data_IF_980779360271
#
_entry.id   IF_980779360271
#
_cell.length_a   1.000
_cell.length_b   1.000
_cell.length_c   1.000
_cell.angle_alpha   90.00
_cell.angle_beta   90.00
_cell.angle_gamma   90.00
#
_symmetry.space_group_name_H-M   'P 1'
#
loop_
_entity.id
_entity.type
_entity.pdbx_description
1 polymer ?
#
# COMPACT_ATOMS: atom_id res chain seq x y z
N UNK A 1 -6.54 -26.79 17.21
CA UNK A 1 -6.89 -25.60 16.88
C UNK A 1 -5.76 -25.59 16.03
N UNK A 2 -6.23 -24.21 14.78
CA UNK A 2 -5.32 -23.56 13.83
C UNK A 2 -4.73 -22.82 14.80
N UNK A 3 -3.07 -23.04 14.65
CA UNK A 3 -2.52 -21.94 15.18
C UNK A 3 -2.52 -20.52 14.93
N UNK A 4 -2.80 -19.13 15.46
CA UNK A 4 -3.12 -17.96 15.08
C UNK A 4 -1.69 -16.86 15.55
N UNK A 5 -1.52 -16.06 14.84
CA UNK A 5 -0.79 -14.92 15.21
C UNK A 5 -0.66 -14.25 14.21
N UNK A 6 -0.59 -12.86 14.75
CA UNK A 6 -1.05 -11.44 14.34
C UNK A 6 -0.11 -10.52 14.44
N UNK A 7 0.13 -9.51 14.05
CA UNK A 7 0.81 -8.56 14.47
C UNK A 7 0.31 -7.51 13.91
N UNK A 8 -0.60 -6.64 14.80
CA UNK A 8 -1.04 -5.12 14.55
C UNK A 8 -0.38 -4.17 14.78
N UNK A 9 -0.59 -3.39 13.80
CA UNK A 9 0.47 -1.78 13.61
C UNK A 9 -1.03 -0.98 14.19
N UNK A 10 -0.77 -0.12 14.69
CA UNK A 10 -1.53 1.43 15.23
C UNK A 10 -0.64 2.54 15.16
N UNK A 11 -1.03 3.42 14.33
CA UNK A 11 -0.04 4.83 13.99
C UNK A 11 -0.77 5.81 14.12
N UNK A 12 -0.91 6.68 14.82
CA UNK A 12 -1.34 8.20 15.23
C UNK A 12 0.23 8.84 14.22
N UNK A 13 -0.59 9.96 12.94
CA UNK A 13 0.10 10.85 12.39
C UNK A 13 -0.78 11.73 12.21
N UNK A 14 0.46 13.07 12.89
CA UNK A 14 -0.73 14.52 12.77
C UNK A 14 0.64 14.58 11.39
N UNK A 15 -0.66 15.34 10.37
CA UNK A 15 -0.35 15.88 9.12
C UNK A 15 -0.53 17.05 8.99
N UNK A 16 0.47 18.39 8.60
CA UNK A 16 0.26 19.37 8.46
C UNK A 16 -0.94 19.82 7.47
N UNK A 17 -1.78 20.77 7.11
CA UNK A 17 -1.86 21.39 5.51
C UNK A 17 -1.46 20.70 4.41
N UNK A 18 -2.58 20.26 3.75
CA UNK A 18 -2.07 19.42 2.79
C UNK A 18 -3.11 18.31 1.43
N UNK A 19 -3.16 18.32 0.85
CA UNK A 19 -3.91 16.70 -0.01
C UNK A 19 -3.29 15.63 -0.76
N UNK A 20 -3.29 15.06 0.35
CA UNK A 20 -2.24 13.40 0.42
C UNK A 20 -3.04 12.75 -0.44
N UNK A 21 -3.85 12.56 -0.06
CA UNK A 21 -5.24 11.60 -1.06
C UNK A 21 -6.30 12.38 -1.84
N UNK A 22 -6.33 12.40 -3.01
CA UNK A 22 -7.58 13.13 -3.63
C UNK A 22 -8.68 12.01 -4.35
N UNK A 23 -9.77 12.70 -4.42
CA UNK A 23 -11.14 11.88 -5.23
C UNK A 23 -11.05 12.50 -6.76
N UNK A 24 -11.99 12.22 -7.66
CA UNK A 24 -11.92 12.71 -8.40
C UNK A 24 -12.27 13.73 -9.12
N UNK A 25 -12.93 14.61 -8.36
CA UNK A 25 -12.54 16.47 -8.30
C UNK A 25 -11.67 16.97 -8.27
N UNK A 26 -10.56 16.37 -7.29
CA UNK A 26 -9.26 17.24 -6.75
C UNK A 26 -9.37 17.01 -5.43
N UNK A 27 -10.54 17.34 -4.80
CA UNK A 27 -10.83 16.94 -3.50
C UNK A 27 -10.25 16.52 -2.61
N UNK A 28 -9.32 16.64 -1.26
CA UNK A 28 -8.92 15.72 0.05
C UNK A 28 -10.12 15.02 0.30
N UNK A 29 -10.13 13.73 0.30
CA UNK A 29 -10.96 12.20 0.33
C UNK A 29 -11.65 12.43 1.57
N UNK A 30 -12.73 12.53 2.10
CA UNK A 30 -13.23 12.36 3.46
C UNK A 30 -14.05 11.12 3.78
N UNK A 31 -14.63 11.11 4.95
CA UNK A 31 -15.33 10.37 5.15
C UNK A 31 -16.75 10.50 6.43
N UNK A 32 -17.48 10.03 6.55
CA UNK A 32 -18.21 10.38 7.76
C UNK A 32 -17.96 9.21 9.14
N UNK A 33 -17.94 9.53 10.19
CA UNK A 33 -17.89 8.21 10.84
C UNK A 33 -18.06 8.99 12.15
N UNK A 34 -18.82 8.74 13.14
CA UNK A 34 -19.25 9.29 14.49
C UNK A 34 -20.17 10.17 14.40
N UNK A 35 -20.90 10.24 13.08
CA UNK A 35 -21.39 11.60 12.59
C UNK A 35 -21.15 12.84 12.40
N UNK A 36 -19.80 12.77 11.94
CA UNK A 36 -18.68 14.03 11.61
C UNK A 36 -18.30 13.31 10.58
N UNK A 37 -17.74 14.52 9.43
CA UNK A 37 -16.67 14.52 8.61
C UNK A 37 -15.18 14.33 9.60
N UNK A 38 -15.05 13.21 8.94
CA UNK A 38 -13.32 12.69 8.50
C UNK A 38 -12.21 12.80 7.53
N UNK A 39 -11.28 13.31 7.60
CA UNK A 39 -10.39 13.33 6.73
C UNK A 39 -9.47 11.86 6.20
N UNK A 40 -9.80 11.35 5.14
CA UNK A 40 -9.88 9.97 4.68
C UNK A 40 -8.66 9.87 4.10
N UNK A 41 -7.60 8.65 4.18
CA UNK A 41 -6.67 8.28 3.49
C UNK A 41 -6.65 7.00 2.70
N UNK A 42 -6.91 6.62 1.68
CA UNK A 42 -7.03 5.22 1.02
C UNK A 42 -6.52 4.31 1.36
N UNK A 43 -6.76 2.62 1.47
CA UNK A 43 -5.75 1.64 2.15
C UNK A 43 -4.86 1.62 0.59
N UNK A 44 -5.37 1.63 -0.64
CA UNK A 44 -4.66 1.12 -1.84
C UNK A 44 -3.94 2.63 -1.95
N UNK A 45 -3.53 3.74 -1.15
CA UNK A 45 -2.38 5.19 -0.87
C UNK A 45 -1.47 4.67 -0.19
N UNK A 46 -2.47 4.28 0.66
CA UNK A 46 -1.26 3.53 1.86
C UNK A 46 -0.71 1.92 1.45
N UNK A 47 -0.99 1.38 1.02
CA UNK A 47 -0.23 0.17 0.38
C UNK A 47 0.55 0.36 -1.31
N UNK A 48 0.27 1.65 -1.33
CA UNK A 48 1.06 2.33 -2.73
C UNK A 48 2.56 2.72 -2.44
N UNK A 49 2.29 3.35 -1.44
CA UNK A 49 3.26 4.27 -0.64
C UNK A 49 4.23 3.30 -0.28
N UNK A 50 3.85 2.18 0.51
CA UNK A 50 4.80 0.70 1.29
C UNK A 50 5.64 0.11 0.16
N UNK A 51 4.88 -0.29 -1.03
CA UNK A 51 5.30 -0.89 -2.00
C UNK A 51 6.95 -0.07 -2.50
N UNK A 52 6.04 1.07 -2.80
CA UNK A 52 7.70 2.45 -3.06
C UNK A 52 8.74 2.22 -1.85
N UNK A 53 8.45 2.03 -0.77
CA UNK A 53 9.44 2.26 0.09
C UNK A 53 9.81 0.46 0.75
N UNK A 54 9.07 -0.50 -0.07
CA UNK A 54 10.05 -1.62 -0.03
C UNK A 54 11.23 -1.59 -1.22
N UNK A 55 11.14 -0.94 -2.18
CA UNK A 55 12.14 -0.72 -2.84
C UNK A 55 13.60 0.46 -2.84
N UNK A 56 12.57 1.37 -2.30
CA UNK A 56 13.34 2.86 -2.28
C UNK A 56 14.27 2.81 -0.80
N UNK A 57 13.95 2.13 0.23
CA UNK A 57 14.36 2.64 1.46
C UNK A 57 14.65 0.94 1.58
N UNK A 58 15.14 0.18 0.43
CA UNK A 58 15.56 -1.26 0.80
C UNK A 58 15.30 -2.70 1.59
N UNK A 59 14.08 -2.22 1.92
CA UNK A 59 13.32 -2.68 3.31
C UNK A 59 13.34 -4.42 2.34
N UNK A 60 12.83 -4.28 1.40
CA UNK A 60 13.22 -5.90 1.04
C UNK A 60 14.23 -5.57 -0.24
N UNK A 61 14.69 -7.25 -1.02
CA UNK A 61 15.22 -7.33 -2.25
C UNK A 61 14.33 -6.99 -3.18
N UNK A 62 15.12 -6.19 -4.21
CA UNK A 62 14.07 -6.19 -5.56
C UNK A 62 13.24 -7.37 -6.32
N UNK A 63 14.39 -8.68 -5.68
CA UNK A 63 13.60 -10.09 -6.19
C UNK A 63 12.24 -10.42 -5.58
N UNK A 64 11.99 -9.41 -4.63
CA UNK A 64 10.97 -10.45 -3.79
C UNK A 64 9.76 -8.99 -3.71
N UNK A 65 10.18 -8.25 -4.68
CA UNK A 65 9.01 -7.19 -5.52
C UNK A 65 8.26 -7.34 -6.50
N UNK A 66 7.46 -7.94 -6.62
CA UNK A 66 6.72 -7.96 -8.25
C UNK A 66 5.93 -7.17 -8.48
N UNK A 67 6.17 -7.03 -10.03
CA UNK A 67 5.51 -5.82 -10.89
C UNK A 67 4.56 -5.65 -11.26
N UNK A 68 3.40 -4.99 -10.93
CA UNK A 68 2.24 -4.59 -11.29
C UNK A 68 2.24 -3.43 -12.82
N UNK A 69 1.55 -4.78 -13.80
CA UNK A 69 1.92 -4.01 -15.59
C UNK A 69 0.39 -4.60 -16.28
N UNK A 70 0.60 -4.01 -17.52
CA UNK A 70 -0.16 -4.48 -18.59
C UNK A 70 0.98 -5.44 -19.80
N UNK A 71 2.23 -4.70 -19.27
CA UNK A 71 2.91 -5.47 -20.57
C UNK A 71 3.65 -6.55 -20.40
N UNK A 72 3.06 -7.22 -19.84
CA UNK A 72 3.42 -8.98 -19.67
C UNK A 72 4.34 -9.34 -21.13
N UNK A 73 4.34 -9.06 -21.85
CA UNK A 73 4.63 -9.32 -23.19
C UNK A 73 6.02 -8.62 -23.46
N UNK A 74 6.39 -7.59 -23.07
CA UNK A 74 7.27 -7.02 -23.25
C UNK A 74 8.47 -7.57 -21.90
N UNK A 75 8.08 -8.08 -20.62
CA UNK A 75 8.96 -8.40 -19.96
C UNK A 75 9.48 -9.74 -20.28
N UNK A 76 8.22 -10.56 -20.69
CA UNK A 76 8.95 -11.91 -20.92
C UNK A 76 10.10 -11.77 -22.21
N UNK A 77 9.49 -11.11 -23.21
CA UNK A 77 10.53 -10.59 -24.14
C UNK A 77 11.87 -10.48 -23.83
N UNK A 78 11.91 -9.73 -22.71
CA UNK A 78 13.39 -9.17 -22.31
C UNK A 78 13.98 -10.16 -21.26
N UNK A 79 13.37 -11.56 -20.73
CA UNK A 79 13.57 -12.70 -20.11
C UNK A 79 14.00 -13.49 -20.97
N UNK A 80 13.16 -14.25 -22.37
CA UNK A 80 13.80 -14.59 -23.24
C UNK A 80 15.27 -14.35 -23.98
N UNK A 81 15.30 -13.14 -24.39
CA UNK A 81 16.53 -12.27 -25.03
C UNK A 81 17.41 -12.55 -24.00
N UNK A 82 17.22 -12.35 -22.79
CA UNK A 82 18.67 -12.64 -21.63
C UNK A 82 18.82 -14.04 -21.57
N UNK A 83 17.71 -15.05 -21.32
CA UNK A 83 18.23 -16.57 -21.14
C UNK A 83 18.62 -17.16 -22.83
N UNK A 84 18.00 -16.85 -23.80
CA UNK A 84 18.35 -17.53 -25.01
C UNK A 84 18.52 -16.53 -25.81
N UNK A 85 19.50 -15.44 -26.14
CA UNK A 85 19.74 -14.63 -27.30
C UNK A 85 19.75 -15.09 -28.84
N UNK A 86 19.46 -16.38 -29.22
CA UNK A 86 19.62 -16.87 -30.21
C UNK A 86 18.06 -16.96 -31.17
N UNK A 87 17.47 -16.85 -29.80
CA UNK A 87 15.87 -17.18 -29.97
C UNK A 87 15.04 -15.83 -30.35
N UNK A 88 14.02 -16.29 -31.66
CA UNK A 88 13.02 -14.89 -31.59
C UNK A 88 12.37 -14.59 -30.12
N UNK A 89 12.74 -13.89 -29.74
CA UNK A 89 11.83 -13.53 -28.28
C UNK A 89 10.95 -12.51 -28.27
N UNK A 90 10.12 -11.60 -29.64
CA UNK A 90 8.86 -10.94 -29.51
C UNK A 90 8.35 -12.28 -30.05
N UNK A 91 8.28 -13.04 -31.21
CA UNK A 91 7.79 -13.76 -31.30
C UNK A 91 7.28 -15.13 -30.22
N UNK A 92 7.97 -15.77 -29.70
CA UNK A 92 8.31 -16.45 -28.39
C UNK A 92 7.40 -16.07 -27.16
N UNK A 93 7.33 -14.35 -27.03
CA UNK A 93 6.71 -14.03 -25.94
C UNK A 93 4.96 -13.46 -26.19
N UNK A 94 4.86 -13.38 -27.52
CA UNK A 94 3.52 -13.50 -27.84
C UNK A 94 3.03 -14.82 -27.46
N UNK A 95 3.47 -15.78 -28.28
CA UNK A 95 3.20 -16.84 -28.21
C UNK A 95 3.09 -18.04 -26.48
N UNK A 96 3.80 -17.25 -25.43
CA UNK A 96 3.88 -17.61 -24.21
C UNK A 96 2.61 -16.95 -23.59
N UNK A 97 2.26 -15.37 -23.68
CA UNK A 97 1.07 -15.00 -23.26
C UNK A 97 -0.27 -15.26 -23.70
N UNK A 98 -0.43 -15.99 -24.81
CA UNK A 98 -1.60 -16.62 -25.75
C UNK A 98 -1.70 -18.00 -24.99
N UNK A 99 -0.38 -18.46 -24.97
CA UNK A 99 -0.67 -19.78 -23.98
C UNK A 99 -1.45 -19.67 -22.62
N UNK A 100 -1.02 -18.30 -21.90
CA UNK A 100 -1.66 -17.80 -20.52
C UNK A 100 -3.10 -17.94 -20.51
N UNK A 101 -3.92 -17.89 -21.48
CA UNK A 101 -5.03 -17.38 -21.67
C UNK A 101 -5.09 -15.84 -20.88
N UNK A 102 -4.03 -14.82 -20.76
CA UNK A 102 -4.52 -13.76 -20.39
C UNK A 102 -5.12 -12.95 -21.35
N UNK A 103 -5.90 -12.06 -21.55
CA UNK A 103 -6.32 -11.42 -22.70
C UNK A 103 -5.58 -9.97 -23.16
N UNK A 104 -5.32 -10.29 -24.36
CA UNK A 104 -4.52 -8.70 -25.07
C UNK A 104 -5.43 -8.08 -25.36
N UNK A 105 -4.70 -6.65 -25.27
CA UNK A 105 -5.64 -5.34 -25.73
C UNK A 105 -5.78 -5.33 -27.38
N UNK A 106 -5.87 -6.26 -28.64
CA UNK A 106 -6.40 -5.90 -29.75
C UNK A 106 -6.60 -4.96 -30.76
N UNK A 107 -7.43 -3.70 -29.86
CA UNK A 107 -7.67 -2.70 -30.32
C UNK A 107 -6.69 -1.55 -30.50
N UNK A 108 -6.00 -1.67 -29.00
CA UNK A 108 -4.70 -0.28 -29.12
C UNK A 108 -3.33 -0.21 -29.44
N UNK A 109 -2.82 -1.76 -28.64
CA UNK A 109 -1.30 -2.34 -28.49
C UNK A 109 -1.42 -3.93 -28.04
N UNK A 110 -1.29 -4.68 -29.47
CA UNK A 110 -1.04 -6.04 -29.07
C UNK A 110 -0.37 -6.49 -28.14
N UNK A 111 0.71 -5.46 -27.47
CA UNK A 111 1.59 -6.02 -26.98
C UNK A 111 1.67 -6.08 -25.07
N UNK A 112 -0.06 -4.97 -25.10
CA UNK A 112 -0.46 -4.92 -23.99
C UNK A 112 -1.69 -5.55 -23.20
N UNK A 113 -1.44 -6.21 -22.10
CA UNK A 113 -2.69 -7.12 -21.48
C UNK A 113 -3.89 -5.49 -21.42
N UNK A 114 -5.34 -6.25 -21.69
CA UNK A 114 -6.54 -5.58 -20.99
C UNK A 114 -6.73 -4.74 -19.66
N UNK A 115 -6.55 -6.05 -18.89
CA UNK A 115 -6.01 -5.71 -17.39
C UNK A 115 -4.80 -5.63 -16.87
N UNK A 116 -4.49 -4.93 -16.26
CA UNK A 116 -3.43 -4.92 -15.36
C UNK A 116 -3.28 -6.38 -14.44
N UNK A 117 -2.23 -6.96 -14.64
CA UNK A 117 -1.50 -8.22 -13.30
C UNK A 117 -0.55 -8.06 -12.90
N UNK A 118 -0.37 -8.99 -11.74
CA UNK A 118 0.50 -8.40 -10.49
C UNK A 118 1.70 -10.05 -10.88
N UNK A 119 3.17 -9.97 -11.10
CA UNK A 119 4.04 -10.96 -10.91
C UNK A 119 4.89 -10.84 -10.75
N UNK A 120 5.53 -12.06 -10.09
CA UNK A 120 6.88 -11.85 -9.72
C UNK A 120 8.09 -12.08 -10.74
N UNK A 121 9.28 -11.51 -10.33
CA UNK A 121 10.58 -12.08 -11.66
C UNK A 121 10.31 -13.71 -11.74
N UNK A 122 10.15 -14.41 -10.41
CA UNK A 122 10.19 -16.15 -10.82
C UNK A 122 9.26 -16.15 -11.63
N UNK A 123 7.65 -16.07 -11.74
CA UNK A 123 7.01 -16.04 -12.52
C UNK A 123 7.00 -15.57 -13.96
N UNK A 124 7.97 -14.78 -14.18
CA UNK A 124 7.92 -13.97 -15.25
C UNK A 124 9.42 -15.24 -16.21
N UNK A 125 10.27 -15.78 -15.51
CA UNK A 125 11.09 -16.51 -15.83
C UNK A 125 10.79 -17.71 -16.12
N UNK A 126 10.04 -18.20 -15.23
CA UNK A 126 9.21 -19.56 -15.62
C UNK A 126 8.55 -19.50 -16.76
N UNK A 127 8.20 -18.37 -17.30
CA UNK A 127 6.77 -18.43 -18.44
C UNK A 127 8.15 -17.75 -19.56
N UNK A 128 8.94 -17.13 -19.94
CA UNK A 128 10.00 -17.57 -20.20
C UNK A 128 10.54 -18.86 -20.43
N UNK A 129 10.94 -19.44 -19.58
CA UNK A 129 11.42 -20.92 -19.69
C UNK A 129 10.37 -21.94 -20.94
N UNK A 130 9.27 -21.99 -20.32
CA UNK A 130 8.37 -22.39 -20.77
C UNK A 130 8.50 -22.34 -22.80
N UNK A 131 8.45 -20.92 -22.81
CA UNK A 131 8.71 -20.34 -24.06
C UNK A 131 9.51 -20.92 -24.79
N UNK A 132 10.55 -20.83 -24.05
CA UNK A 132 12.13 -21.21 -24.92
C UNK A 132 12.22 -22.93 -25.09
N UNK A 133 11.38 -23.93 -24.20
CA UNK A 133 10.83 -25.26 -24.45
C UNK A 133 10.20 -25.72 -25.75
N UNK A 134 9.08 -24.32 -25.89
CA UNK A 134 8.21 -24.63 -26.66
C UNK A 134 7.14 -25.45 -26.39
N UNK A 135 7.03 -25.14 -25.00
CA UNK A 135 5.21 -25.76 -24.79
C UNK A 135 4.23 -25.15 -24.70
N UNK A 136 3.03 -25.81 -25.40
CA UNK A 136 1.99 -25.14 -25.88
C UNK A 136 0.33 -25.73 -24.58
N UNK A 137 1.17 -26.60 -23.98
CA UNK A 137 0.22 -27.06 -22.49
C UNK A 137 -0.48 -25.40 -21.71
N UNK A 138 -1.73 -25.04 -21.79
CA UNK A 138 -2.18 -23.86 -21.52
C UNK A 138 -2.32 -24.14 -19.84
N UNK A 139 -2.05 -25.23 -19.15
CA UNK A 139 -1.87 -26.05 -17.80
C UNK A 139 -0.99 -25.19 -16.83
N UNK A 140 0.30 -25.28 -17.94
CA UNK A 140 1.55 -25.28 -17.06
C UNK A 140 1.73 -24.13 -17.42
N UNK A 141 1.37 -23.19 -18.18
CA UNK A 141 1.33 -21.61 -17.82
C UNK A 141 0.62 -21.03 -17.14
N UNK A 142 -0.59 -21.56 -16.36
CA UNK A 142 -1.37 -21.33 -15.11
C UNK A 142 -0.88 -21.33 -14.00
N UNK A 143 -0.32 -22.82 -14.10
CA UNK A 143 0.28 -23.30 -13.09
C UNK A 143 1.94 -22.45 -12.44
N UNK A 144 2.80 -22.11 -13.61
CA UNK A 144 3.69 -21.19 -13.19
C UNK A 144 3.15 -19.74 -12.75
N UNK A 145 2.02 -19.13 -13.42
CA UNK A 145 1.78 -18.07 -13.25
C UNK A 145 1.09 -17.82 -11.29
N UNK A 146 0.62 -19.43 -11.50
CA UNK A 146 0.34 -19.18 -9.61
C UNK A 146 1.41 -19.92 -8.72
N UNK A 147 2.63 -19.88 -9.45
CA UNK A 147 3.81 -20.80 -8.42
C UNK A 147 4.42 -18.99 -8.00
N UNK A 148 5.63 -19.58 -7.12
CA UNK A 148 6.48 -18.75 -6.52
C UNK A 148 6.14 -16.92 -6.35
N UNK A 149 5.35 -17.02 -5.65
CA UNK A 149 4.22 -14.91 -5.68
C UNK A 149 5.78 -14.25 -5.10
N UNK A 150 5.84 -13.08 -5.45
CA UNK A 150 6.97 -12.32 -4.56
C UNK A 150 6.37 -11.85 -3.32
N UNK A 151 7.14 -11.28 -2.78
CA UNK A 151 6.63 -11.07 -1.01
C UNK A 151 5.35 -10.21 -0.86
N UNK A 152 5.64 -9.01 -1.84
CA UNK A 152 4.38 -8.20 -1.87
C UNK A 152 3.39 -8.64 -2.55
N UNK A 153 3.13 -9.53 -3.28
CA UNK A 153 1.99 -10.65 -3.65
C UNK A 153 1.55 -11.18 -2.45
N UNK A 154 1.99 -11.81 -1.60
CA UNK A 154 1.86 -12.60 -0.45
C UNK A 154 1.17 -11.44 0.37
N UNK A 155 1.89 -10.77 0.72
CA UNK A 155 1.26 -9.49 2.11
C UNK A 155 0.24 -8.99 1.15
N UNK A 156 0.03 -7.98 0.18
CA UNK A 156 -1.38 -7.52 -0.45
C UNK A 156 -2.43 -8.40 -1.24
N UNK A 157 -2.15 -9.47 -1.66
CA UNK A 157 -3.21 -10.17 -2.29
C UNK A 157 -2.88 -9.65 -3.62
N UNK A 158 -3.31 -10.88 -4.90
CA UNK A 158 -3.72 -10.62 -6.41
C UNK A 158 -5.12 -10.70 -6.59
N UNK A 159 -5.79 -9.92 -7.13
CA UNK A 159 -6.31 -10.24 -8.00
C UNK A 159 -6.51 -10.35 -9.52
N UNK A 160 -7.01 -11.51 -10.06
CA UNK A 160 -7.80 -11.62 -11.47
C UNK A 160 -8.62 -11.67 -11.98
N UNK A 161 -9.75 -10.42 -12.81
CA UNK A 161 -10.87 -10.94 -12.55
C UNK A 161 -11.36 -11.79 -14.12
N UNK A 162 -10.49 -11.70 -14.61
CA UNK A 162 -10.74 -12.97 -15.95
C UNK A 162 -10.07 -14.23 -15.14
N UNK A 163 -9.63 -14.65 -14.41
CA UNK A 163 -8.96 -15.82 -13.65
C UNK A 163 -8.91 -15.92 -12.35
N UNK A 164 -9.69 -16.42 -11.93
CA UNK A 164 -9.62 -16.91 -10.45
C UNK A 164 -9.13 -17.51 -9.94
N UNK A 165 -8.21 -18.53 -10.10
CA UNK A 165 -7.48 -19.71 -9.99
C UNK A 165 -6.33 -18.98 -9.85
N UNK A 166 -5.64 -17.96 -10.23
CA UNK A 166 -4.65 -16.84 -10.10
C UNK A 166 -4.65 -16.29 -9.06
N UNK A 167 -5.85 -15.88 -8.36
CA UNK A 167 -5.68 -15.11 -7.04
C UNK A 167 -5.28 -15.95 -6.60
N UNK A 168 -4.64 -14.86 -5.24
CA UNK A 168 -4.09 -14.74 -4.10
C UNK A 168 -4.39 -14.08 -2.60
N UNK A 169 -4.77 -14.73 -1.72
CA UNK A 169 -5.58 -13.99 -0.46
C UNK A 169 -4.35 -13.30 -0.25
N UNK A 170 -4.50 -11.86 0.51
CA UNK A 170 -3.88 -11.21 1.00
C UNK A 170 -3.19 -11.61 2.41
N UNK A 171 -2.01 -11.92 2.96
CA UNK A 171 -1.40 -12.10 4.32
C UNK A 171 -1.87 -10.80 5.19
N UNK A 172 -1.70 -9.54 4.75
CA UNK A 172 -1.91 -8.16 5.39
C UNK A 172 -3.04 -7.38 5.12
N UNK A 173 -3.78 -7.17 5.78
CA UNK A 173 -4.89 -6.12 5.96
C UNK A 173 -4.04 -4.61 6.26
N UNK A 174 -4.87 -3.50 5.42
CA UNK A 174 -4.13 -2.03 5.51
C UNK A 174 -5.75 -1.37 5.40
N UNK A 175 -6.23 -0.46 6.50
CA UNK A 175 -7.29 -0.20 6.70
C UNK A 175 -7.62 1.26 5.81
N UNK A 176 -8.54 1.91 5.77
CA UNK A 176 -8.52 3.42 5.41
C UNK A 176 -8.43 4.12 6.73
N UNK A 177 -7.43 4.98 6.76
CA UNK A 177 -7.00 6.17 7.19
C UNK A 177 -8.70 6.90 7.62
N UNK A 178 -8.19 7.07 9.33
CA UNK A 178 -9.10 8.51 8.86
C UNK A 178 -8.75 10.04 10.43
N UNK A 179 -9.08 10.54 9.80
CA UNK A 179 -8.89 11.94 11.24
C UNK A 179 -9.52 11.25 12.95
N UNK A 180 -8.62 11.04 13.65
CA UNK A 180 -8.91 11.19 14.95
C UNK A 180 -10.47 12.20 15.42
N UNK A 181 -10.18 13.46 15.09
CA UNK A 181 -11.61 14.43 15.03
C UNK A 181 -12.21 15.03 13.57
N UNK A 182 -12.72 15.75 13.83
CA UNK A 182 -13.55 16.21 12.75
C UNK A 182 -12.57 17.15 12.15
N UNK A 183 -12.84 17.07 11.14
CA UNK A 183 -12.28 18.52 9.71
C UNK A 183 -13.20 18.97 8.86
N UNK A 184 -12.72 20.09 8.44
CA UNK A 184 -13.32 20.99 7.38
C UNK A 184 -12.55 21.36 6.62
N UNK A 185 -12.93 21.14 4.63
CA UNK A 185 -12.38 21.72 4.11
C UNK A 185 -11.66 22.90 3.89
N UNK A 186 -10.78 23.48 3.73
CA UNK A 186 -10.37 25.13 3.49
C UNK A 186 -9.60 24.98 1.87
N UNK A 187 -9.94 26.27 1.49
CA UNK A 187 -9.54 26.63 0.18
C UNK A 187 -8.52 27.73 0.12
N UNK A 188 -7.39 27.05 -0.77
CA UNK A 188 -6.79 28.03 -1.01
C UNK A 188 -6.54 28.65 -2.80
N UNK A 189 -6.88 29.76 -2.96
CA UNK A 189 -7.06 29.99 -4.09
C UNK A 189 -5.40 30.78 -4.45
N UNK A 190 -5.42 30.15 -5.89
CA UNK A 190 -3.88 30.88 -6.46
C UNK A 190 -4.09 31.52 -8.06
N UNK A 191 -3.03 32.05 -8.62
CA UNK A 191 -3.07 33.01 -9.52
C UNK A 191 -1.63 32.20 -10.21
N UNK A 192 -2.01 31.87 -11.51
CA UNK A 192 -0.08 32.10 -12.26
C UNK A 192 0.12 33.53 -13.01
N UNK A 193 1.45 34.16 -12.69
CA UNK A 193 1.74 34.96 -13.25
C UNK A 193 2.11 34.93 -14.20
N UNK A 194 2.48 35.43 -15.44
CA UNK A 194 2.81 35.85 -16.85
C UNK A 194 4.36 36.18 -17.04
N UNK A 195 5.92 35.88 -17.00
CA UNK A 195 6.80 36.54 -16.81
C UNK A 195 6.75 37.25 -18.28
N UNK A 196 6.03 36.97 -18.95
CA UNK A 196 6.27 37.53 -20.42
C UNK A 196 4.85 38.42 -20.80
N UNK A 197 3.54 38.98 -20.29
CA UNK A 197 2.84 39.47 -20.51
C UNK A 197 2.74 40.17 -21.67
N UNK A 198 1.74 39.93 -22.68
CA UNK A 198 1.64 40.89 -23.57
C UNK A 198 1.54 42.58 -23.24
N UNK A 199 1.76 43.39 -23.53
CA UNK A 199 1.78 44.73 -23.23
C UNK A 199 0.11 45.21 -22.55
N UNK A 200 -1.19 44.40 -23.34
CA UNK A 200 -2.52 45.09 -23.25
C UNK A 200 -3.42 43.69 -22.04
N UNK A 201 -2.52 42.60 -21.61
CA UNK A 201 -2.95 41.32 -20.38
C UNK A 201 -2.46 41.76 -19.29
N UNK A 202 -2.47 42.46 -18.78
CA UNK A 202 -2.01 42.57 -17.12
C UNK A 202 -2.81 41.75 -16.38
N UNK A 203 -3.26 40.56 -16.77
CA UNK A 203 -4.23 39.88 -15.72
C UNK A 203 -3.43 38.33 -15.54
N UNK A 204 -3.80 37.65 -14.59
CA UNK A 204 -3.35 36.32 -14.18
C UNK A 204 -3.46 35.66 -15.58
N UNK A 205 -2.66 34.72 -16.09
CA UNK A 205 -2.58 33.81 -16.80
C UNK A 205 -3.53 32.38 -16.55
N UNK A 206 -3.76 32.10 -15.40
CA UNK A 206 -4.36 31.06 -14.82
C UNK A 206 -5.14 31.31 -13.25
N UNK A 207 -6.15 31.07 -13.40
CA UNK A 207 -6.74 30.82 -11.77
C UNK A 207 -7.25 29.90 -11.59
N UNK A 208 -6.88 29.31 -9.97
CA UNK A 208 -7.68 27.63 -9.78
C UNK A 208 -7.74 27.94 -8.30
N UNK A 209 -8.26 26.98 -7.68
CA UNK A 209 -8.25 26.57 -6.00
C UNK A 209 -7.74 25.21 -5.89
N UNK A 210 -7.04 25.21 -4.53
CA UNK A 210 -6.92 24.35 -4.07
C UNK A 210 -7.23 23.78 -2.81
N UNK A 211 -8.23 22.80 -2.81
CA UNK A 211 -8.67 21.94 -1.51
C UNK A 211 -7.71 21.86 -0.29
N UNK A 212 -7.80 21.89 0.63
CA UNK A 212 -6.71 20.71 1.59
C UNK A 212 -7.36 20.89 3.24
N UNK A 213 -6.72 20.06 3.99
CA UNK A 213 -6.95 20.19 5.25
C UNK A 213 -5.99 19.60 6.18
N UNK A 214 -5.73 19.92 7.66
CA UNK A 214 -4.70 19.02 8.14
C UNK A 214 -5.59 18.24 9.23
N UNK A 215 -4.74 17.03 9.71
CA UNK A 215 -5.37 15.86 10.68
C UNK A 215 -4.62 15.15 11.14
N UNK A 216 -4.84 14.75 12.27
CA UNK A 216 -3.94 13.55 13.45
C UNK A 216 -4.96 12.57 12.87
N UNK A 217 -3.99 11.60 11.95
CA UNK A 217 -4.84 10.78 11.77
C UNK A 217 -4.53 9.26 12.26
N UNK A 218 -5.31 8.24 12.23
CA UNK A 218 -5.27 7.18 12.83
C UNK A 218 -5.17 5.70 11.70
N UNK A 219 -4.12 5.27 11.75
CA UNK A 219 -3.68 4.32 10.59
C UNK A 219 -3.33 2.96 11.32
N UNK A 220 -4.27 2.23 10.28
CA UNK A 220 -4.24 0.35 11.11
C UNK A 220 -3.96 -0.63 10.19
N UNK A 221 -2.84 -1.52 10.36
CA UNK A 221 -2.78 -2.91 9.46
C UNK A 221 -2.35 -3.91 10.66
N UNK A 222 -3.00 -5.22 9.96
CA UNK A 222 -2.61 -6.26 10.23
C UNK A 222 -1.98 -7.06 9.96
N UNK A 223 -0.97 -8.39 10.09
CA UNK A 223 -0.34 -8.98 9.22
C UNK A 223 -0.53 -10.29 9.96
N UNK A 224 -0.79 -11.43 9.16
CA UNK A 224 -1.22 -12.70 9.37
C UNK A 224 0.25 -13.72 9.17
N UNK A 225 0.70 -14.04 10.44
CA UNK A 225 2.00 -14.54 10.81
C UNK A 225 2.11 -15.70 9.95
N UNK A 226 0.92 -16.27 10.92
CA UNK A 226 0.99 -17.97 9.78
C UNK A 226 0.41 -18.14 8.27
N UNK A 227 0.14 -17.27 7.55
CA UNK A 227 -0.06 -17.03 6.38
C UNK A 227 1.09 -16.74 5.22
N UNK A 228 1.65 -15.75 6.06
CA UNK A 228 3.36 -15.70 5.26
C UNK A 228 4.28 -16.84 5.58
N UNK A 229 4.44 -17.69 6.86
CA UNK A 229 5.03 -18.36 7.14
C UNK A 229 4.32 -19.95 5.98
N UNK A 230 3.00 -20.04 5.96
CA UNK A 230 3.18 -20.47 4.77
C UNK A 230 3.62 -20.57 3.41
N UNK A 231 3.89 -19.53 3.00
CA UNK A 231 4.64 -18.85 1.41
C UNK A 231 5.57 -18.47 1.36
N UNK A 232 6.50 -18.10 2.68
CA UNK A 232 7.88 -17.84 2.57
C UNK A 232 8.93 -19.12 4.08
N UNK A 233 8.41 -19.73 5.01
CA UNK A 233 8.88 -20.10 5.40
C UNK A 233 9.25 -19.10 6.86
N UNK A 234 9.36 -19.69 8.18
CA UNK A 234 9.40 -18.74 9.54
C UNK A 234 10.70 -17.77 9.60
N UNK A 235 11.66 -18.16 8.60
CA UNK A 235 13.06 -17.13 8.96
C UNK A 235 12.06 -16.07 8.29
N UNK A 236 11.74 -15.81 6.96
CA UNK A 236 11.72 -15.38 5.51
C UNK A 236 10.39 -14.28 6.42
N UNK A 237 9.54 -14.93 7.33
CA UNK A 237 8.45 -14.25 7.55
C UNK A 237 8.27 -13.42 8.57
N UNK A 238 9.07 -13.16 9.38
CA UNK A 238 9.35 -12.80 10.42
C UNK A 238 10.50 -11.54 10.08
N UNK A 239 11.44 -11.52 8.96
CA UNK A 239 11.95 -10.62 8.19
C UNK A 239 11.19 -9.60 7.33
N UNK A 240 9.87 -10.61 6.97
CA UNK A 240 8.63 -9.25 6.19
C UNK A 240 8.33 -8.73 7.01
N UNK A 241 7.66 -9.33 8.47
CA UNK A 241 7.14 -8.76 9.28
C UNK A 241 7.46 -7.48 9.64
N UNK A 242 8.70 -7.82 9.25
CA UNK A 242 9.26 -5.96 10.04
C UNK A 242 10.04 -4.99 9.49
N UNK A 243 9.45 -5.60 7.73
CA UNK A 243 9.80 -4.78 6.50
C UNK A 243 8.74 -4.24 6.24
N UNK A 244 7.93 -4.70 7.03
CA UNK A 244 6.52 -4.01 6.38
C UNK A 244 5.83 -3.33 7.20
N UNK A 245 6.13 -3.28 8.78
CA UNK A 245 6.02 -2.37 9.98
C UNK A 245 6.92 -1.53 9.94
N UNK A 246 8.47 -1.57 8.99
CA UNK A 246 8.91 0.06 9.07
C UNK A 246 8.10 0.85 7.62
N UNK A 247 8.07 -0.32 6.70
CA UNK A 247 8.00 0.81 5.64
C UNK A 247 5.90 1.04 6.00
N UNK A 248 5.16 0.59 6.66
CA UNK A 248 3.73 0.99 7.10
C UNK A 248 4.00 2.24 8.33
N UNK A 249 5.25 2.62 8.92
CA UNK A 249 5.45 3.06 10.12
C UNK A 249 5.69 4.77 9.06
N UNK A 250 7.08 4.29 8.41
CA UNK A 250 7.62 5.45 7.28
C UNK A 250 6.99 5.73 6.62
N UNK A 251 6.57 5.17 5.48
CA UNK A 251 5.94 5.36 4.27
C UNK A 251 4.83 6.20 4.60
N UNK A 252 4.55 7.26 3.26
CA UNK A 252 3.14 7.76 2.95
C UNK A 252 2.72 8.73 1.56
N UNK A 253 1.68 8.29 1.38
CA UNK A 253 1.48 9.20 0.21
C UNK A 253 1.80 9.82 -0.29
N UNK A 254 2.14 10.04 -1.58
CA UNK A 254 2.61 11.55 -2.13
C UNK A 254 1.77 12.43 -2.72
N UNK A 255 0.88 12.30 -2.41
CA UNK A 255 -0.16 13.70 -3.20
C UNK A 255 -0.22 14.91 -2.81
N UNK A 256 0.47 15.75 -3.61
CA UNK A 256 0.34 17.11 -3.60
C UNK A 256 1.47 17.94 -3.05
N UNK A 257 2.49 17.08 -2.63
CA UNK A 257 3.56 16.46 -1.72
C UNK A 257 4.74 17.95 -2.33
N UNK A 258 4.55 18.42 -3.27
CA UNK A 258 5.83 19.19 -4.06
C UNK A 258 5.16 20.46 -3.37
N UNK A 259 3.39 21.00 -3.43
CA UNK A 259 2.76 22.22 -3.28
C UNK A 259 3.30 22.40 -1.83
N UNK A 260 2.99 21.25 -0.73
CA UNK A 260 2.35 21.32 0.49
C UNK A 260 3.86 20.91 1.51
N UNK A 261 4.85 20.36 1.28
CA UNK A 261 5.95 19.60 1.84
C UNK A 261 5.33 18.82 2.94
N UNK A 262 4.50 18.49 3.04
CA UNK A 262 3.78 17.75 3.87
C UNK A 262 4.09 15.86 4.86
N UNK A 263 5.50 15.79 4.34
CA UNK A 263 6.00 14.41 4.99
C UNK A 263 5.84 15.01 6.49
N UNK A 264 5.39 13.99 7.21
CA UNK A 264 5.58 13.83 8.92
C UNK A 264 6.10 12.37 9.11
N UNK A 265 6.49 12.43 10.27
CA UNK A 265 6.72 11.16 10.88
C UNK A 265 5.59 11.06 11.80
N UNK A 266 5.55 9.90 12.41
CA UNK A 266 4.29 9.12 13.18
C UNK A 266 4.30 9.53 14.59
N UNK A 267 3.47 10.51 15.64
CA UNK A 267 3.39 10.69 16.86
C UNK A 267 3.41 9.89 18.06
N UNK A 268 2.82 8.41 17.33
CA UNK A 268 2.67 7.41 18.18
C UNK A 268 2.82 6.55 17.29
N UNK A 269 3.34 5.14 17.69
CA UNK A 269 3.52 3.72 17.02
C UNK A 269 3.23 3.13 18.42
N UNK A 270 1.96 2.15 17.99
CA UNK A 270 1.30 0.91 19.30
C UNK A 270 1.67 -0.48 18.23
N UNK A 271 1.70 -1.37 18.99
CA UNK A 271 2.19 -2.80 17.94
C UNK A 271 1.94 -3.72 18.91
N UNK A 272 0.84 -4.69 18.77
CA UNK A 272 0.75 -5.27 19.58
C UNK A 272 0.64 -6.99 18.78
N UNK A 273 1.04 -7.93 19.53
CA UNK A 273 0.93 -9.69 18.81
C UNK A 273 -0.18 -10.10 19.52
N UNK A 274 -0.94 -11.03 18.33
CA UNK A 274 -2.17 -11.38 19.09
C UNK A 274 -2.25 -13.21 18.90
N UNK A 275 -2.51 -13.76 19.42
CA UNK A 275 -2.65 -15.34 18.98
C UNK A 275 -4.57 -15.71 19.05
N UNK A 276 -5.28 -14.71 19.10
CA UNK A 276 -6.74 -14.67 18.82
C UNK A 276 -7.13 -14.30 17.53
N UNK A 277 -7.10 -12.88 17.07
CA UNK A 277 -7.88 -12.11 16.09
C UNK A 277 -7.09 -10.99 16.50
N UNK A 278 -6.90 -10.19 14.67
CA UNK A 278 -6.68 -8.61 14.77
C UNK A 278 -7.57 -8.03 15.04
N UNK A 279 -7.62 -6.96 15.73
CA UNK A 279 -8.21 -6.02 16.53
C UNK A 279 -8.16 -4.45 15.82
N UNK A 280 -8.84 -4.26 14.91
CA UNK A 280 -8.86 -2.47 15.18
C UNK A 280 -9.06 -1.68 16.02
N UNK A 281 -8.44 -0.76 16.24
CA UNK A 281 -8.51 -0.26 17.67
C UNK A 281 -9.81 1.52 17.06
N UNK A 282 -9.97 1.45 15.64
CA UNK A 282 -10.52 3.04 15.20
C UNK A 282 -11.76 3.32 16.21
N UNK A 283 -12.76 2.38 17.07
CA UNK A 283 -13.40 2.60 17.91
C UNK A 283 -12.84 3.35 19.19
N UNK A 284 -11.96 4.01 19.41
CA UNK A 284 -11.64 5.04 20.27
C UNK A 284 -12.21 6.10 19.91
N UNK A 285 -12.24 6.28 18.22
CA UNK A 285 -12.18 7.65 17.69
C UNK A 285 -13.87 7.39 17.53
N UNK A 286 -14.84 7.17 17.55
CA UNK A 286 -15.80 6.87 17.11
C UNK A 286 -16.43 8.34 17.42
N UNK A 287 -16.36 8.64 18.63
CA UNK A 287 -16.05 9.95 19.38
C UNK A 287 -14.91 10.38 18.50
N UNK A 288 -15.44 12.24 17.75
CA UNK A 288 -14.31 12.34 17.75
C UNK A 288 -13.55 13.51 18.68
N UNK A 289 -12.51 13.21 18.64
CA UNK A 289 -11.32 13.89 19.64
C UNK A 289 -11.51 15.93 19.70
N UNK A 290 -11.89 16.49 20.61
CA UNK A 290 -11.80 17.56 20.95
C UNK A 290 -10.89 18.29 20.96
N UNK A 291 -11.09 19.81 20.31
CA UNK A 291 -9.57 20.14 20.30
C UNK A 291 -9.29 20.39 21.85
N UNK A 292 -7.57 20.78 21.39
CA UNK A 292 -7.31 21.13 23.27
C UNK A 292 -6.04 22.29 22.69
N UNK A 293 -5.92 22.80 24.16
CA UNK A 293 -4.67 23.67 23.83
C UNK A 293 -3.50 23.62 23.10
N UNK A 294 -3.22 21.97 23.44
CA UNK A 294 -2.14 21.64 23.15
C UNK A 294 -2.38 20.89 21.36
N UNK A 295 -3.65 20.58 21.05
CA UNK A 295 -3.97 20.57 19.31
C UNK A 295 -4.52 19.29 19.77
N UNK A 296 -4.53 17.88 18.67
CA UNK A 296 -5.11 16.89 18.52
C UNK A 296 -4.65 15.72 19.12
N UNK A 297 -2.95 16.11 19.02
CA UNK A 297 -2.06 14.29 19.01
C UNK A 297 -2.11 13.99 20.32
N UNK A 298 -1.87 14.74 21.46
CA UNK A 298 -1.85 14.21 22.53
C UNK A 298 -3.02 13.64 23.49
N UNK A 299 -4.74 14.17 22.87
CA UNK A 299 -5.61 13.67 23.41
C UNK A 299 -6.27 12.27 22.70
N UNK A 300 -5.50 12.34 21.44
CA UNK A 300 -5.58 11.19 20.66
C UNK A 300 -4.89 9.90 21.07
N UNK A 301 -3.81 10.35 21.28
CA UNK A 301 -2.94 9.00 22.29
C UNK A 301 -3.91 8.48 23.46
N UNK A 302 -3.91 9.47 24.10
CA UNK A 302 -4.80 9.27 25.58
C UNK A 302 -6.10 8.52 25.48
N UNK A 303 -6.89 8.61 23.83
CA UNK A 303 -8.10 8.20 24.00
C UNK A 303 -7.42 6.61 23.34
N UNK A 304 -6.57 6.35 22.41
CA UNK A 304 -6.20 5.32 21.64
C UNK A 304 -5.53 3.76 23.06
N UNK A 305 -4.91 5.14 23.88
CA UNK A 305 -4.61 4.24 25.43
C UNK A 305 -5.70 3.47 26.12
N UNK A 306 -6.81 4.45 25.68
CA UNK A 306 -8.08 4.17 27.62
C UNK A 306 -8.89 3.22 26.54
N UNK A 307 -8.97 3.22 25.45
CA UNK A 307 -9.74 2.11 24.45
C UNK A 307 -9.26 0.71 23.87
N UNK A 308 -7.77 0.41 24.28
CA UNK A 308 -7.32 -0.11 23.87
C UNK A 308 -7.32 -0.89 25.43
N UNK A 309 -6.89 -0.50 26.72
CA UNK A 309 -6.91 -0.84 28.04
C UNK A 309 -8.24 -1.57 28.17
N UNK A 310 -9.16 -1.12 28.00
CA UNK A 310 -10.66 -1.17 28.18
C UNK A 310 -10.88 -2.67 27.45
N UNK A 311 -10.64 -2.20 26.01
CA UNK A 311 -11.09 -3.97 25.18
C UNK A 311 -10.29 -4.90 25.85
N UNK A 312 -8.96 -4.31 25.95
CA UNK A 312 -8.22 -5.66 26.41
C UNK A 312 -8.75 -6.62 27.71
N UNK A 313 -8.74 -5.43 28.48
CA UNK A 313 -9.13 -6.30 29.84
C UNK A 313 -10.98 -6.20 29.77
N UNK A 314 -12.01 -6.27 28.82
CA UNK A 314 -13.23 -7.16 28.49
C UNK A 314 -12.92 -8.20 27.62
N UNK A 315 -11.76 -8.16 26.32
CA UNK A 315 -11.98 -9.32 25.24
C UNK A 315 -10.74 -10.41 24.88
N UNK A 316 -9.49 -9.77 25.73
CA UNK A 316 -8.95 -9.88 25.39
C UNK A 316 -7.99 -10.50 25.81
N UNK A 317 -7.87 -11.96 26.30
CA UNK A 317 -6.77 -12.91 27.84
C UNK A 317 -5.17 -12.78 27.37
N UNK A 318 -5.28 -12.63 26.05
CA UNK A 318 -3.99 -13.16 25.55
C UNK A 318 -2.88 -12.19 24.88
N UNK A 319 -2.92 -11.11 25.12
CA UNK A 319 -1.68 -10.00 24.18
C UNK A 319 -0.84 -10.24 24.48
N UNK A 320 1.10 -9.75 23.73
CA UNK A 320 1.96 -9.39 24.20
C UNK A 320 2.15 -7.72 23.72
N UNK A 321 1.78 -6.67 24.19
CA UNK A 321 2.02 -5.86 24.47
C UNK A 321 3.57 -5.11 24.26
N UNK A 322 3.79 -4.33 23.20
CA UNK A 322 5.33 -3.70 22.78
C UNK A 322 4.98 -2.44 22.58
N UNK A 323 5.15 -1.03 22.97
CA UNK A 323 4.95 0.01 23.05
C UNK A 323 6.01 1.09 22.77
N UNK A 324 5.84 1.67 21.52
CA UNK A 324 7.45 2.42 20.87
C UNK A 324 6.82 3.84 20.86
N UNK A 325 7.74 4.57 22.24
CA UNK A 325 7.01 6.03 21.96
C UNK A 325 8.16 6.52 21.39
N UNK A 326 8.32 7.95 21.07
CA UNK A 326 8.96 9.35 20.58
C UNK A 326 10.09 8.69 21.23
N UNK A 327 10.72 7.86 22.46
CA UNK A 327 11.69 7.72 23.06
C UNK A 327 12.73 6.58 22.32
N UNK A 328 11.77 6.08 21.49
CA UNK A 328 12.95 4.29 21.30
C UNK A 328 13.80 4.57 19.97
N UNK A 329 13.82 5.48 19.61
CA UNK A 329 15.45 6.19 18.66
C UNK A 329 16.27 4.87 18.84
N UNK A 330 16.33 4.46 20.34
CA UNK A 330 17.95 3.97 20.46
C UNK A 330 18.12 2.07 20.64
N UNK A 331 17.04 1.82 20.30
CA UNK A 331 16.85 0.74 20.32
C UNK A 331 16.89 -0.40 19.00
N UNK A 332 16.54 0.35 18.17
CA UNK A 332 16.64 -0.22 16.47
C UNK A 332 17.89 0.00 15.83
N UNK A 333 18.52 0.00 16.55
CA UNK A 333 20.44 -0.38 16.45
C UNK A 333 20.60 -1.82 16.03
N UNK A 334 21.67 -2.44 14.76
CA UNK A 334 22.00 -3.67 14.69
C UNK A 334 22.37 -4.51 16.17
#
# INVERSE_FOLDING_TARGET
MKKRLYVDFHVLQTVPPSCINRDDTGSPKTAIYGGVTRARVSSQAWKHAMRQAFVEESLLDEEDVGKRTKKVTELVEKEIAALAPEKDAAKLAKEVVKNTGLKVNEKKDEKKLKTLIFLSKAQVSALAELGIEGCTEAKKYKDALGAAPSVDMVLFGRMVAEAASLNYDAAAQVAHSISTHAVQNEYDYFTAVDDCPDSDNAGAGHLDTVEYNSATLYRYATVNVMELERHLGAKKAAEVVRSFGEAFIRSMPTGKQNTFANRTLPDAVYVTIREDQPVNLCGAFERAVRKSAEGYAEPSKSALQAYAQQLYQSFAERSEERRVGKECRSRWSP
#
